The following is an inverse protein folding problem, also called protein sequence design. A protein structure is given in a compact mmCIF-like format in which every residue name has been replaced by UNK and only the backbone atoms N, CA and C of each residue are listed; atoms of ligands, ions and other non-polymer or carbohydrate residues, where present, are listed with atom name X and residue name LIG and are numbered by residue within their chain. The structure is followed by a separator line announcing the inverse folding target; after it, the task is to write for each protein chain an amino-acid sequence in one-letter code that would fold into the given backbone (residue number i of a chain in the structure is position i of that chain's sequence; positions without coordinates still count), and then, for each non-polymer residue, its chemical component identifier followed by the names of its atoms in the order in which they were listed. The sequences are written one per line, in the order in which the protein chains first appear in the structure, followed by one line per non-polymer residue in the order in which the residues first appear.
data_IF_384976698803
#
_entry.id   IF_384976698803
#
_cell.length_a   1.000
_cell.length_b   1.000
_cell.length_c   1.000
_cell.angle_alpha   90.00
_cell.angle_beta   90.00
_cell.angle_gamma   90.00
#
_symmetry.space_group_name_H-M   'P 1'
#
loop_
_entity.id
_entity.type
_entity.pdbx_description
1 polymer ?
#
# COMPACT_ATOMS: atom_id res chain seq x y z
N UNK A 1 -21.83 5.54 33.65
CA UNK A 1 -20.44 5.73 33.79
C UNK A 1 -19.74 4.34 33.38
N UNK A 2 -19.19 4.35 32.12
CA UNK A 2 -18.35 3.28 31.93
C UNK A 2 -17.49 4.08 30.32
N UNK A 3 -16.68 4.72 30.93
CA UNK A 3 -15.54 5.74 29.17
C UNK A 3 -14.50 4.75 29.35
N UNK A 4 -14.63 3.91 28.37
CA UNK A 4 -13.85 2.42 27.68
C UNK A 4 -11.94 3.08 27.60
N UNK A 5 -11.30 3.70 28.67
CA UNK A 5 -10.17 3.68 28.61
C UNK A 5 -9.52 2.05 28.25
N UNK A 6 -9.25 2.11 26.90
CA UNK A 6 -8.53 1.21 25.85
C UNK A 6 -7.20 1.53 24.97
N UNK A 7 -6.79 2.88 25.35
CA UNK A 7 -5.88 3.51 24.28
C UNK A 7 -4.09 3.11 24.64
N UNK A 8 -3.85 2.24 25.53
CA UNK A 8 -2.77 1.54 25.93
C UNK A 8 -1.72 1.37 25.03
N UNK A 9 -2.24 -0.36 24.61
CA UNK A 9 -1.95 -1.06 23.79
C UNK A 9 -2.09 -1.46 22.36
N UNK A 10 -3.56 -0.72 21.81
CA UNK A 10 -3.73 -0.84 20.80
C UNK A 10 -3.26 0.24 19.65
N UNK A 11 -2.72 1.31 19.81
CA UNK A 11 -1.90 2.33 19.49
C UNK A 11 -1.10 2.43 19.09
N UNK A 12 0.32 1.55 19.97
CA UNK A 12 1.85 0.73 19.36
C UNK A 12 1.23 0.20 18.28
N UNK A 13 0.70 -1.50 18.67
CA UNK A 13 0.79 -2.21 17.33
C UNK A 13 0.14 -1.42 16.10
N UNK A 14 -0.51 -0.21 16.44
CA UNK A 14 -1.23 -0.04 15.20
C UNK A 14 -0.58 1.13 14.51
N UNK A 15 0.36 1.66 15.44
CA UNK A 15 1.14 2.76 14.92
C UNK A 15 2.60 2.11 13.81
N UNK A 16 2.93 1.06 14.65
CA UNK A 16 3.75 0.24 13.75
C UNK A 16 3.15 -0.57 12.65
N UNK A 17 2.36 -0.70 12.80
CA UNK A 17 1.37 -1.51 11.40
C UNK A 17 1.18 -0.29 10.02
N UNK A 18 0.75 0.81 10.85
CA UNK A 18 0.43 1.80 9.80
C UNK A 18 2.31 2.58 9.35
N UNK A 19 3.16 2.49 9.89
CA UNK A 19 4.65 2.98 9.64
C UNK A 19 5.24 1.99 8.63
N UNK A 20 5.01 0.33 9.26
CA UNK A 20 5.14 -0.52 8.17
C UNK A 20 4.47 -0.85 6.69
N UNK A 21 3.19 -0.47 6.92
CA UNK A 21 2.75 -0.12 5.53
C UNK A 21 3.12 1.49 4.65
N UNK A 22 3.65 2.38 5.33
CA UNK A 22 3.96 3.40 4.60
C UNK A 22 5.07 3.14 4.24
N UNK A 23 6.68 2.25 5.09
CA UNK A 23 7.89 2.59 4.41
C UNK A 23 7.52 1.20 3.27
N UNK A 24 6.76 0.39 2.78
CA UNK A 24 6.57 -0.49 1.76
C UNK A 24 6.99 -0.46 0.55
N UNK A 25 5.85 0.85 -0.11
CA UNK A 25 6.38 1.42 -1.39
C UNK A 25 7.49 1.74 -1.72
N UNK A 26 7.80 2.77 -0.56
CA UNK A 26 9.49 2.58 -0.72
C UNK A 26 10.74 1.36 -1.20
N UNK A 27 10.06 0.49 -0.24
CA UNK A 27 11.16 -0.63 -0.80
C UNK A 27 10.90 -1.18 -1.87
N UNK A 28 9.72 -1.32 -1.95
CA UNK A 28 9.38 -1.22 -3.16
C UNK A 28 9.87 -0.97 -4.47
N UNK A 29 9.56 0.43 -4.35
CA UNK A 29 10.75 1.16 -5.15
C UNK A 29 11.62 0.93 -5.20
N UNK A 30 12.36 0.81 -4.45
CA UNK A 30 13.97 0.35 -4.06
C UNK A 30 14.60 -0.83 -5.03
N UNK A 31 13.70 -1.91 -4.34
CA UNK A 31 13.81 -3.37 -5.55
C UNK A 31 13.81 -3.28 -6.88
N UNK A 32 12.63 -2.41 -6.96
CA UNK A 32 12.46 -2.03 -8.67
C UNK A 32 13.30 -1.33 -9.14
N UNK A 33 13.86 -0.49 -8.96
CA UNK A 33 15.18 0.30 -9.33
C UNK A 33 16.51 -0.45 -9.30
N UNK A 34 16.35 -1.44 -8.42
CA UNK A 34 17.38 -2.31 -8.69
C UNK A 34 17.21 -3.50 -9.51
N UNK A 35 16.85 -3.50 -10.03
CA UNK A 35 15.97 -4.68 -11.07
C UNK A 35 15.79 -6.20 -9.70
N UNK A 36 15.35 -5.93 -8.83
CA UNK A 36 14.91 -7.36 -8.03
C UNK A 36 13.56 -7.18 -8.02
N UNK A 37 12.72 -7.77 -9.21
CA UNK A 37 11.52 -7.39 -9.24
C UNK A 37 10.81 -8.27 -8.69
N UNK A 38 10.94 -9.51 -8.07
CA UNK A 38 10.34 -10.16 -7.37
C UNK A 38 9.85 -9.63 -5.84
N UNK A 39 11.07 -8.85 -5.66
CA UNK A 39 11.12 -8.54 -3.83
C UNK A 39 9.95 -6.72 -3.98
N UNK A 40 10.06 -6.22 -5.57
CA UNK A 40 9.21 -4.98 -5.64
C UNK A 40 8.16 -6.02 -5.42
N UNK A 41 7.38 -6.74 -6.07
CA UNK A 41 6.35 -7.55 -6.47
C UNK A 41 6.03 -7.67 -5.09
N UNK A 42 6.32 -8.67 -4.50
CA UNK A 42 6.19 -8.71 -2.96
C UNK A 42 5.93 -7.22 -1.80
N UNK A 43 6.87 -6.74 -1.94
CA UNK A 43 6.58 -4.90 -1.38
C UNK A 43 5.34 -4.24 -1.39
N UNK A 44 5.26 -4.24 -2.50
CA UNK A 44 3.91 -3.91 -3.37
C UNK A 44 2.81 -4.19 -2.93
N UNK A 45 2.81 -5.47 -3.05
CA UNK A 45 1.33 -6.38 -2.95
C UNK A 45 1.08 -6.32 -1.31
N UNK A 46 2.25 -6.87 -0.52
CA UNK A 46 1.82 -6.38 1.14
C UNK A 46 1.12 -5.11 1.48
N UNK A 47 1.80 -4.11 0.88
CA UNK A 47 1.31 -2.66 1.11
C UNK A 47 -0.13 -2.29 0.71
N UNK A 48 0.06 -2.85 -0.51
CA UNK A 48 -1.25 -3.02 -0.90
C UNK A 48 -2.68 -3.50 0.06
N UNK A 49 -2.11 -4.87 0.26
CA UNK A 49 -3.23 -5.45 1.45
C UNK A 49 -3.41 -4.93 2.78
N UNK A 50 -2.09 -4.30 3.47
CA UNK A 50 -2.43 -3.11 4.67
C UNK A 50 -2.86 -2.31 4.29
N UNK A 51 -3.07 -1.48 3.21
CA UNK A 51 -3.89 -0.11 3.23
C UNK A 51 -4.98 -0.63 2.82
N UNK A 52 -5.68 -1.47 2.29
CA UNK A 52 -6.64 -2.13 2.49
C UNK A 52 -7.53 -2.32 3.71
N UNK A 53 -6.51 -3.29 4.43
CA UNK A 53 -7.06 -3.50 5.66
C UNK A 53 -7.51 -2.03 6.41
N UNK A 54 -6.48 -1.21 6.18
CA UNK A 54 -6.60 -0.30 7.00
C UNK A 54 -7.82 0.91 6.87
N UNK A 55 -8.43 0.91 5.06
CA UNK A 55 -9.60 1.51 4.78
C UNK A 55 -10.60 0.83 5.73
N UNK A 56 -10.84 -0.62 5.75
CA UNK A 56 -11.45 -1.64 6.24
C UNK A 56 -12.08 -1.16 8.06
N UNK A 57 -10.75 -1.29 8.98
CA UNK A 57 -10.76 -1.09 10.25
C UNK A 57 -10.69 0.48 10.78
N UNK A 58 -10.99 1.26 9.97
CA UNK A 58 -11.25 2.82 10.41
C UNK A 58 -10.07 3.40 11.09
N UNK A 59 -8.63 3.02 10.68
CA UNK A 59 -7.32 3.60 11.19
C UNK A 59 -7.40 4.83 11.04
N UNK A 60 -7.78 5.38 11.98
CA UNK A 60 -7.91 7.24 11.83
C UNK A 60 -7.12 7.80 10.82
N UNK A 61 -5.61 7.68 11.78
CA UNK A 61 -4.63 8.28 10.98
C UNK A 61 -4.06 8.12 9.26
N UNK A 62 -4.17 7.11 8.88
CA UNK A 62 -3.93 6.68 7.15
C UNK A 62 -5.09 6.09 6.82
N UNK A 63 -6.76 6.08 6.42
CA UNK A 63 -7.42 5.89 6.28
C UNK A 63 -8.11 6.97 4.68
N UNK A 64 -7.51 8.32 5.69
CA UNK A 64 -7.48 9.62 4.13
C UNK A 64 -7.06 9.73 3.02
N UNK A 65 -5.34 9.01 3.95
CA UNK A 65 -4.30 8.46 2.72
C UNK A 65 -4.04 7.52 2.19
N UNK A 66 -4.92 6.01 2.37
CA UNK A 66 -4.74 4.78 2.04
C UNK A 66 -5.00 4.98 0.55
N UNK A 67 -6.01 5.50 -0.10
CA UNK A 67 -6.22 5.47 -1.55
C UNK A 67 -5.03 5.66 -2.21
N UNK A 68 -4.35 6.86 -1.77
CA UNK A 68 -3.06 7.48 -2.63
C UNK A 68 -1.73 6.34 -2.02
N UNK A 69 -1.47 6.14 -1.43
CA UNK A 69 -0.85 4.95 -0.96
C UNK A 69 -0.94 3.54 -2.13
N UNK A 70 -1.99 3.17 -2.19
CA UNK A 70 -2.97 1.64 -2.71
C UNK A 70 -2.41 2.76 -4.51
N UNK A 71 -2.71 3.82 -4.37
CA UNK A 71 -2.43 4.15 -5.99
C UNK A 71 -1.05 4.01 -6.28
N UNK A 72 -0.29 4.11 -5.34
CA UNK A 72 1.44 3.82 -5.52
C UNK A 72 1.71 2.79 -5.76
N UNK A 73 1.21 1.91 -4.69
CA UNK A 73 1.70 0.10 -5.24
C UNK A 73 0.86 -0.22 -6.16
N UNK A 74 -0.13 0.34 -7.09
CA UNK A 74 -0.47 -0.09 -8.35
C UNK A 74 0.28 0.13 -9.42
N UNK A 75 0.85 1.61 -9.17
CA UNK A 75 1.74 2.29 -10.22
C UNK A 75 2.54 1.39 -9.95
N UNK A 76 3.94 0.87 -9.60
CA UNK A 76 4.53 -0.12 -9.20
C UNK A 76 4.40 -1.12 -9.48
N UNK A 77 3.14 -1.94 -9.42
CA UNK A 77 2.90 -3.39 -10.22
C UNK A 77 2.83 -3.34 -11.26
N UNK A 78 2.29 -2.22 -11.89
CA UNK A 78 1.95 -1.67 -13.40
C UNK A 78 3.79 -2.07 -13.89
N UNK A 79 4.46 -0.97 -13.34
CA UNK A 79 5.93 -0.95 -13.76
C UNK A 79 6.61 -2.47 -13.87
N UNK A 80 6.24 -3.40 -13.16
CA UNK A 80 6.44 -4.96 -12.69
C UNK A 80 5.86 -5.44 -14.19
N UNK A 81 4.60 -5.15 -14.29
CA UNK A 81 4.06 -6.01 -15.04
C UNK A 81 4.74 -5.28 -16.55
N UNK A 82 4.83 -4.11 -16.95
CA UNK A 82 5.83 -3.95 -18.00
C UNK A 82 6.78 -4.72 -18.46
N UNK A 83 7.97 -4.54 -17.28
CA UNK A 83 8.93 -5.31 -17.65
C UNK A 83 8.97 -6.85 -18.07
N UNK A 84 8.13 -7.73 -17.41
CA UNK A 84 7.41 -8.83 -17.50
C UNK A 84 6.89 -9.15 -19.01
N UNK A 85 6.68 -8.26 -19.76
CA UNK A 85 5.89 -8.04 -20.63
C UNK A 85 4.43 -8.23 -21.05
N UNK A 86 3.79 -8.02 -19.38
CA UNK A 86 2.33 -8.64 -19.63
C UNK A 86 1.41 -6.94 -19.57
N UNK A 87 1.50 -6.62 -21.36
CA UNK A 87 0.71 -5.53 -21.31
C UNK A 87 -0.64 -4.96 -20.68
N UNK A 88 -1.79 -6.12 -20.98
CA UNK A 88 -3.07 -6.13 -20.56
C UNK A 88 -2.89 -5.93 -18.83
N UNK A 89 -1.88 -6.66 -17.93
CA UNK A 89 -2.16 -6.29 -16.17
C UNK A 89 -1.43 -5.36 -16.07
N UNK A 90 -0.46 -4.62 -16.81
CA UNK A 90 0.27 -3.16 -16.37
C UNK A 90 -1.24 -2.09 -16.67
N UNK A 91 -1.76 -2.68 -17.94
CA UNK A 91 -2.89 -1.44 -18.05
C UNK A 91 -3.79 -1.25 -17.22
N UNK A 92 -4.03 -2.80 -16.85
CA UNK A 92 -5.35 -2.88 -15.47
C UNK A 92 -4.83 -1.84 -14.25
N UNK A 93 -3.32 -2.24 -13.83
CA UNK A 93 -2.83 -1.46 -12.45
C UNK A 93 -2.67 0.22 -12.61
N UNK A 94 -2.53 0.26 -13.91
CA UNK A 94 -2.43 2.16 -14.07
C UNK A 94 -3.82 2.58 -13.92
N UNK A 95 -5.18 1.78 -14.60
CA UNK A 95 -6.10 2.44 -14.69
C UNK A 95 -6.54 2.54 -13.12
N UNK A 96 -6.45 1.65 -12.44
CA UNK A 96 -6.69 1.31 -11.18
C UNK A 96 -6.25 2.65 -10.34
N UNK A 97 -5.23 2.27 -10.12
CA UNK A 97 -4.27 3.26 -9.58
C UNK A 97 -3.94 4.90 -10.00
N UNK A 98 -4.55 5.35 -11.29
CA UNK A 98 -5.20 6.24 -11.96
C UNK A 98 -6.62 7.28 -11.21
N UNK A 99 -7.46 5.85 -11.17
CA UNK A 99 -8.90 6.45 -10.43
C UNK A 99 -8.74 6.33 -8.45
N UNK A 100 -7.59 5.94 -8.23
CA UNK A 100 -7.25 6.29 -6.88
C UNK A 100 -6.79 7.47 -6.50
N UNK A 101 -6.08 7.92 -7.71
CA UNK A 101 -5.36 9.16 -7.77
C UNK A 101 -6.30 10.74 -7.95
N UNK A 102 -7.43 10.33 -8.27
CA UNK A 102 -8.45 11.01 -8.53
C UNK A 102 -9.00 11.33 -7.74
N UNK A 103 -9.84 10.57 -6.69
CA UNK A 103 -10.90 10.24 -5.67
C UNK A 103 -10.72 10.78 -4.62
#
# INVERSE_FOLDING_TARGET
MLTRIAHGKGNYTQSILQTRALCRPGLGLSYEVNGQSKLAFKSYTQALKMFKQAQNDDFDDITDLAHVYMGHCLFGLGNLSIIEQKCQQAISYYRNAFQLFYK
#
